data_IF_123717154346
#
_entry.id   IF_123717154346
#
_cell.length_a   1.000
_cell.length_b   1.000
_cell.length_c   1.000
_cell.angle_alpha   90.00
_cell.angle_beta   90.00
_cell.angle_gamma   90.00
#
_symmetry.space_group_name_H-M   'P 1'
#
loop_
_entity.id
_entity.type
_entity.pdbx_description
1 polymer ?
#
# COMPACT_ATOMS: atom_id res chain seq x y z
N UNK A 1 -4.64 -13.00 35.13
CA UNK A 1 -5.83 -12.42 35.58
C UNK A 1 -6.02 -11.14 36.02
N UNK A 2 -6.79 -10.74 35.17
CA UNK A 2 -8.40 -10.69 34.21
C UNK A 2 -7.39 -10.93 32.98
N UNK A 3 -8.19 -11.87 31.94
CA UNK A 3 -8.23 -11.62 30.58
C UNK A 3 -7.74 -10.54 29.27
N UNK A 4 -6.76 -10.24 28.93
CA UNK A 4 -6.95 -9.05 28.22
C UNK A 4 -8.48 -9.18 27.01
N UNK A 5 -8.25 -10.42 26.36
CA UNK A 5 -8.88 -10.08 24.94
C UNK A 5 -9.70 -11.96 24.78
N UNK A 6 -10.76 -12.08 24.65
CA UNK A 6 -11.40 -13.41 24.22
C UNK A 6 -11.83 -12.86 22.78
N UNK A 7 -11.75 -13.91 22.08
CA UNK A 7 -12.38 -13.95 20.87
C UNK A 7 -13.46 -15.15 20.55
N UNK A 8 -14.29 -14.67 20.16
CA UNK A 8 -15.68 -15.64 19.72
C UNK A 8 -16.81 -15.77 18.93
N UNK A 9 -17.57 -16.21 18.36
CA UNK A 9 -18.31 -15.82 17.50
C UNK A 9 -19.65 -15.30 18.35
N UNK A 10 -20.33 -14.57 17.14
CA UNK A 10 -21.43 -13.27 17.50
C UNK A 10 -22.57 -14.49 18.11
N UNK A 11 -23.11 -15.77 17.85
CA UNK A 11 -23.96 -16.37 17.89
C UNK A 11 -23.89 -16.67 19.50
N UNK A 12 -22.47 -16.42 20.18
CA UNK A 12 -22.70 -16.77 21.32
C UNK A 12 -22.49 -15.81 22.41
N UNK A 13 -22.83 -14.37 21.71
CA UNK A 13 -23.18 -13.09 22.44
C UNK A 13 -24.40 -12.99 23.45
N UNK A 14 -25.40 -13.91 22.74
CA UNK A 14 -26.59 -13.44 23.83
C UNK A 14 -26.90 -14.70 24.79
N UNK A 15 -26.04 -15.76 24.90
CA UNK A 15 -25.75 -16.64 25.79
C UNK A 15 -24.27 -17.20 26.50
N UNK A 16 -23.81 -17.86 25.93
CA UNK A 16 -22.46 -18.24 26.66
C UNK A 16 -21.44 -17.03 26.92
N UNK A 17 -20.93 -15.72 25.95
CA UNK A 17 -20.78 -14.95 27.03
C UNK A 17 -21.48 -13.81 27.46
N UNK A 18 -23.05 -13.70 27.69
CA UNK A 18 -23.35 -13.25 28.73
C UNK A 18 -23.41 -13.84 29.88
N UNK A 19 -22.96 -14.95 30.17
CA UNK A 19 -23.35 -15.80 31.39
C UNK A 19 -21.82 -15.78 32.10
N UNK A 20 -20.85 -15.75 30.68
CA UNK A 20 -19.69 -15.86 30.92
C UNK A 20 -19.43 -14.66 32.06
N UNK A 21 -19.79 -13.04 31.23
CA UNK A 21 -19.55 -12.03 31.79
C UNK A 21 -20.40 -12.19 33.02
N UNK A 22 -21.50 -12.16 33.59
CA UNK A 22 -22.29 -12.66 34.84
C UNK A 22 -21.49 -13.70 35.76
N UNK A 23 -20.93 -14.48 35.76
CA UNK A 23 -20.59 -15.71 36.49
C UNK A 23 -18.93 -14.54 36.97
N UNK A 24 -18.09 -13.79 36.17
CA UNK A 24 -17.19 -12.93 36.16
C UNK A 24 -17.71 -11.93 37.12
N UNK A 25 -18.97 -11.58 37.03
CA UNK A 25 -19.04 -10.40 38.38
C UNK A 25 -19.65 -10.59 39.53
N UNK A 26 -20.16 -11.76 39.46
CA UNK A 26 -20.36 -12.97 40.69
C UNK A 26 -19.16 -13.71 41.64
N UNK A 27 -18.12 -13.97 40.97
CA UNK A 27 -16.93 -14.28 41.42
C UNK A 27 -15.30 -13.68 41.77
N UNK A 28 -15.35 -12.64 40.46
CA UNK A 28 -14.14 -11.89 40.16
C UNK A 28 -14.73 -10.73 40.05
N UNK A 29 -15.27 -10.07 40.90
CA UNK A 29 -15.94 -8.39 40.56
C UNK A 29 -14.92 -7.54 40.02
N UNK A 30 -13.60 -7.76 40.77
CA UNK A 30 -12.53 -6.47 40.55
C UNK A 30 -11.64 -6.96 39.53
N UNK A 31 -12.27 -8.17 38.41
CA UNK A 31 -11.38 -8.67 37.78
C UNK A 31 -11.99 -8.98 36.46
N UNK A 32 -12.83 -8.19 35.99
CA UNK A 32 -13.64 -8.13 34.64
C UNK A 32 -12.56 -8.57 33.53
N UNK A 33 -13.09 -9.46 32.23
CA UNK A 33 -12.15 -9.23 31.58
C UNK A 33 -12.33 -7.68 30.77
N UNK A 34 -10.83 -7.35 30.32
CA UNK A 34 -10.72 -6.27 29.28
C UNK A 34 -11.76 -6.09 28.13
N UNK A 35 -11.30 -7.18 26.89
CA UNK A 35 -12.01 -7.17 26.10
C UNK A 35 -12.53 -8.19 25.35
N UNK A 36 -13.74 -8.50 24.29
CA UNK A 36 -14.35 -9.28 23.84
C UNK A 36 -14.44 -9.36 22.20
N UNK A 37 -13.74 -10.04 21.30
CA UNK A 37 -13.73 -9.71 20.11
C UNK A 37 -14.52 -10.56 19.23
N UNK A 38 -15.24 -10.06 18.58
CA UNK A 38 -16.53 -11.05 18.15
C UNK A 38 -16.74 -11.24 16.17
N UNK A 39 -16.15 -12.63 15.57
CA UNK A 39 -16.62 -12.63 14.44
C UNK A 39 -17.55 -13.16 14.03
N UNK A 40 -17.96 -13.32 13.06
CA UNK A 40 -19.11 -13.83 12.07
C UNK A 40 -18.75 -15.86 11.74
N UNK A 41 -20.15 -16.38 11.41
CA UNK A 41 -19.80 -17.53 11.21
C UNK A 41 -19.42 -18.07 9.58
N UNK A 42 -18.21 -18.62 9.37
CA UNK A 42 -17.62 -19.26 8.71
C UNK A 42 -18.77 -20.17 7.16
N UNK A 43 -18.85 -19.64 6.43
CA UNK A 43 -19.45 -20.42 5.19
C UNK A 43 -18.32 -21.13 4.60
N UNK A 44 -18.96 -21.75 3.44
CA UNK A 44 -18.40 -22.49 2.80
C UNK A 44 -18.50 -22.43 1.25
N UNK A 45 -17.69 -21.71 0.23
CA UNK A 45 -18.26 -21.44 -1.15
C UNK A 45 -19.76 -21.07 -1.08
N UNK A 46 -20.02 -19.74 -0.44
CA UNK A 46 -21.21 -19.48 -0.20
C UNK A 46 -22.28 -19.98 0.05
N UNK A 47 -22.31 -20.94 0.85
CA UNK A 47 -23.33 -21.80 1.68
C UNK A 47 -22.62 -22.04 3.16
N UNK A 48 -23.75 -22.38 3.95
CA UNK A 48 -23.57 -22.78 5.16
C UNK A 48 -23.48 -24.02 5.19
N UNK A 49 -22.14 -24.31 5.74
CA UNK A 49 -21.56 -25.39 6.28
C UNK A 49 -22.37 -26.44 7.18
N UNK A 50 -22.41 -28.18 6.05
CA UNK A 50 -23.31 -29.04 6.69
C UNK A 50 -22.70 -30.23 6.49
N UNK A 51 -22.14 -31.06 7.61
CA UNK A 51 -22.00 -32.56 7.06
C UNK A 51 -22.63 -33.43 6.28
N UNK A 52 -24.41 -32.75 5.88
CA UNK A 52 -25.31 -33.40 5.27
C UNK A 52 -25.12 -33.18 3.70
N UNK A 53 -24.73 -31.92 3.50
CA UNK A 53 -24.54 -31.29 2.45
C UNK A 53 -23.17 -31.39 1.96
N UNK A 54 -22.61 -32.28 2.57
CA UNK A 54 -20.94 -32.70 2.25
C UNK A 54 -19.72 -31.70 1.84
N UNK A 55 -20.36 -30.03 1.99
CA UNK A 55 -19.58 -28.87 1.77
C UNK A 55 -18.92 -28.50 3.31
N UNK A 56 -18.56 -30.06 4.03
CA UNK A 56 -18.03 -30.05 5.73
C UNK A 56 -16.42 -30.06 5.47
N UNK A 57 -15.54 -28.76 6.01
CA UNK A 57 -13.99 -28.63 5.40
C UNK A 57 -13.58 -28.66 7.15
N UNK A 58 -12.78 -29.82 7.11
CA UNK A 58 -11.80 -30.15 8.46
C UNK A 58 -10.54 -29.07 8.34
N UNK A 59 -10.39 -28.50 9.95
CA UNK A 59 -9.30 -27.60 9.37
C UNK A 59 -7.75 -28.57 9.09
N UNK A 60 -8.07 -29.87 9.84
CA UNK A 60 -6.71 -30.66 9.39
C UNK A 60 -6.98 -31.37 7.91
N UNK A 61 -7.88 -31.28 6.89
CA UNK A 61 -8.10 -31.62 5.89
C UNK A 61 -7.49 -29.90 4.77
N UNK A 62 -7.90 -28.84 5.68
CA UNK A 62 -7.56 -27.46 5.12
C UNK A 62 -6.20 -27.62 4.67
N UNK A 63 -5.51 -27.92 6.48
CA UNK A 63 -3.68 -28.06 6.74
C UNK A 63 -3.14 -28.80 5.86
N UNK A 64 -4.05 -30.03 5.56
CA UNK A 64 -3.33 -30.83 5.09
C UNK A 64 -2.83 -30.51 3.24
N UNK A 65 -3.77 -29.86 2.53
CA UNK A 65 -4.08 -29.71 1.51
C UNK A 65 -3.32 -28.39 1.30
N UNK A 66 -3.62 -27.40 1.73
CA UNK A 66 -2.90 -25.91 1.63
C UNK A 66 -1.51 -25.53 2.29
N UNK A 67 -1.70 -26.54 3.29
CA UNK A 67 -0.64 -25.91 4.50
C UNK A 67 -1.20 -24.91 5.75
N UNK A 68 -0.73 -24.81 6.38
CA UNK A 68 -1.25 -24.11 8.11
C UNK A 68 -1.11 -22.32 7.21
N UNK A 69 -0.48 -21.81 7.05
CA UNK A 69 -0.28 -20.37 6.45
C UNK A 69 -1.05 -19.83 6.19
N UNK A 70 -1.21 -20.43 4.69
CA UNK A 70 -2.13 -20.30 3.78
C UNK A 70 -3.76 -20.32 4.24
N UNK A 71 -3.92 -21.63 4.93
CA UNK A 71 -5.46 -21.75 5.54
C UNK A 71 -5.86 -20.64 6.72
N UNK A 72 -4.38 -20.40 7.42
CA UNK A 72 -4.72 -19.53 8.57
C UNK A 72 -5.14 -18.13 7.35
N UNK A 73 -3.95 -17.68 6.35
CA UNK A 73 -4.46 -16.15 5.94
C UNK A 73 -5.73 -16.44 4.96
N UNK A 74 -6.19 -17.52 4.92
CA UNK A 74 -7.60 -17.52 3.76
C UNK A 74 -8.65 -17.20 5.10
N UNK A 75 -8.63 -17.56 6.06
CA UNK A 75 -9.86 -17.11 7.04
C UNK A 75 -9.73 -16.12 7.16
N UNK A 76 -8.79 -15.69 7.50
CA UNK A 76 -8.57 -14.03 7.95
C UNK A 76 -9.06 -12.90 6.97
N UNK A 77 -8.68 -12.97 5.82
CA UNK A 77 -8.95 -12.23 4.66
C UNK A 77 -10.97 -12.70 4.07
N UNK A 78 -11.29 -13.91 4.39
CA UNK A 78 -12.80 -14.12 4.24
C UNK A 78 -13.55 -13.53 5.14
N UNK A 79 -13.14 -12.69 6.38
CA UNK A 79 -14.26 -11.68 6.35
C UNK A 79 -13.52 -10.62 7.77
N UNK A 80 -14.65 -9.69 7.95
CA UNK A 80 -13.94 -8.67 8.72
C UNK A 80 -15.23 -8.90 10.00
N UNK A 81 -14.48 -8.54 11.35
CA UNK A 81 -15.27 -8.17 12.72
C UNK A 81 -16.96 -8.78 12.33
N UNK A 82 -17.93 -8.80 12.46
CA UNK A 82 -18.83 -10.08 12.36
C UNK A 82 -19.73 -10.18 11.22
N UNK A 83 -19.08 -9.98 10.30
CA UNK A 83 -19.05 -10.43 8.81
C UNK A 83 -18.91 -12.18 8.87
N UNK A 84 -19.96 -12.73 7.78
CA UNK A 84 -19.94 -14.42 7.94
C UNK A 84 -18.13 -14.51 6.80
N UNK A 85 -17.55 -15.02 7.16
CA UNK A 85 -16.19 -15.22 6.29
C UNK A 85 -16.54 -16.44 5.25
N UNK A 86 -16.24 -16.38 3.91
CA UNK A 86 -16.75 -17.15 3.11
C UNK A 86 -14.85 -18.00 2.87
N UNK A 87 -15.28 -19.32 2.99
CA UNK A 87 -14.60 -20.54 2.52
C UNK A 87 -13.92 -21.00 1.16
N UNK A 88 -13.21 -20.07 0.68
CA UNK A 88 -13.18 -20.68 -1.17
C UNK A 88 -11.74 -21.32 -1.80
N UNK A 89 -11.83 -22.31 -2.23
CA UNK A 89 -11.10 -23.08 -2.63
C UNK A 89 -9.64 -22.24 -3.33
N UNK A 90 -10.55 -21.58 -4.47
CA UNK A 90 -9.82 -21.15 -5.06
C UNK A 90 -8.98 -19.34 -4.62
N UNK A 91 -9.54 -18.68 -3.11
CA UNK A 91 -8.85 -17.88 -2.56
C UNK A 91 -7.41 -18.18 -1.57
N UNK A 92 -8.15 -20.07 -0.88
CA UNK A 92 -6.85 -20.46 -0.66
C UNK A 92 -5.85 -20.58 -1.14
N UNK A 93 -6.07 -21.01 -2.72
CA UNK A 93 -4.49 -21.47 -3.45
C UNK A 93 -3.99 -20.09 -4.05
N UNK A 94 -4.71 -19.14 -4.31
CA UNK A 94 -3.75 -17.89 -4.88
C UNK A 94 -3.28 -17.50 -3.41
N UNK A 95 -3.35 -17.54 -2.53
CA UNK A 95 -2.74 -17.00 -0.73
C UNK A 95 -1.81 -18.32 -1.09
N UNK A 96 -1.56 -19.08 -1.32
CA UNK A 96 -0.57 -20.13 -1.11
C UNK A 96 0.60 -19.85 -2.57
N UNK A 97 -0.15 -19.07 -3.50
CA UNK A 97 0.77 -18.95 -4.47
C UNK A 97 1.89 -17.92 -3.96
N UNK A 98 0.81 -16.89 -3.33
CA UNK A 98 1.13 -15.69 -3.06
C UNK A 98 2.44 -15.58 -1.84
N UNK A 99 2.69 -16.61 -1.17
CA UNK A 99 3.34 -16.89 0.46
C UNK A 99 4.58 -17.57 -0.80
N UNK A 100 4.47 -18.41 -1.78
CA UNK A 100 5.42 -19.18 -2.30
C UNK A 100 6.38 -18.41 -3.16
N UNK A 101 5.64 -17.40 -3.75
CA UNK A 101 6.09 -15.97 -4.22
C UNK A 101 6.94 -15.36 -3.34
N UNK A 102 6.51 -14.93 -2.11
CA UNK A 102 6.99 -14.31 -1.41
C UNK A 102 7.92 -15.17 -0.56
N UNK A 103 8.64 -16.31 -0.47
CA UNK A 103 9.43 -17.00 0.00
C UNK A 103 10.59 -17.06 -0.74
N UNK A 104 10.26 -16.97 -2.24
CA UNK A 104 11.37 -17.23 -3.48
C UNK A 104 11.78 -15.40 -3.28
N UNK A 105 11.09 -14.78 -3.13
CA UNK A 105 11.86 -13.14 -3.08
C UNK A 105 12.31 -13.09 -2.17
N UNK A 106 12.04 -13.41 -0.97
CA UNK A 106 13.06 -13.41 0.52
C UNK A 106 14.41 -14.61 0.21
N UNK A 107 14.48 -15.35 -0.40
CA UNK A 107 16.04 -16.00 -0.58
C UNK A 107 16.66 -15.04 -1.76
N UNK A 108 15.80 -14.69 -3.03
CA UNK A 108 16.75 -13.72 -3.56
C UNK A 108 17.03 -12.87 -3.21
N UNK A 109 16.66 -11.97 -2.40
CA UNK A 109 17.00 -11.11 -1.40
C UNK A 109 17.91 -11.23 -0.85
N UNK A 110 18.34 -12.12 0.47
CA UNK A 110 19.24 -12.97 1.24
C UNK A 110 20.19 -13.47 0.44
N UNK A 111 20.26 -14.01 -0.57
CA UNK A 111 21.38 -14.26 -1.98
C UNK A 111 22.24 -12.95 -1.77
N UNK A 112 21.38 -11.89 -3.16
CA UNK A 112 21.87 -11.56 -3.72
C UNK A 112 22.07 -9.78 -2.92
N UNK A 113 21.36 -9.52 -1.68
CA UNK A 113 21.50 -7.87 -1.40
C UNK A 113 22.80 -7.93 -0.65
N UNK A 114 23.57 -7.18 -1.30
CA UNK A 114 25.41 -7.04 -0.47
C UNK A 114 25.33 -5.35 -0.50
N UNK A 115 25.22 -4.87 -1.93
CA UNK A 115 25.65 -3.13 -1.91
C UNK A 115 24.86 -2.50 -1.31
N UNK A 116 25.93 -1.60 -0.39
CA UNK A 116 24.99 -0.08 0.37
C UNK A 116 24.90 0.77 -0.54
N UNK A 117 23.56 0.17 -1.33
CA UNK A 117 23.22 1.60 -1.99
C UNK A 117 21.78 1.96 -1.73
N UNK A 118 21.31 3.62 -1.00
CA UNK A 118 20.56 3.96 -1.57
C UNK A 118 20.51 4.84 -2.74
N UNK A 119 19.12 4.84 -2.86
CA UNK A 119 18.73 5.38 -4.02
C UNK A 119 17.00 5.83 -3.95
N UNK A 120 16.50 6.76 -4.83
CA UNK A 120 15.35 7.22 -5.01
C UNK A 120 14.13 5.92 -4.18
N UNK A 121 14.47 4.30 -5.49
CA UNK A 121 13.67 3.30 -4.99
C UNK A 121 13.51 3.16 -3.74
N UNK A 122 14.70 2.84 -3.26
CA UNK A 122 14.91 2.61 -1.51
C UNK A 122 14.49 3.41 -0.43
N UNK A 123 14.60 4.65 -1.06
CA UNK A 123 13.59 5.59 0.07
C UNK A 123 12.10 5.60 -0.24
N UNK A 124 12.11 5.33 -1.60
CA UNK A 124 10.47 5.32 -1.73
C UNK A 124 9.89 3.43 -0.84
N UNK A 125 10.37 2.90 -1.03
CA UNK A 125 9.94 1.40 -0.64
C UNK A 125 10.00 1.45 0.79
N UNK A 126 10.76 2.31 1.31
CA UNK A 126 11.26 2.27 2.91
C UNK A 126 9.82 3.03 3.51
N UNK A 127 9.64 4.43 2.70
CA UNK A 127 7.92 5.06 2.89
C UNK A 127 7.20 4.78 2.79
N UNK A 128 6.73 3.56 1.74
CA UNK A 128 5.66 2.83 1.56
C UNK A 128 5.54 2.08 3.22
N UNK A 129 6.81 1.26 3.26
CA UNK A 129 6.73 0.22 4.20
C UNK A 129 6.27 1.12 5.73
N UNK A 130 6.22 2.43 5.80
CA UNK A 130 5.89 2.79 6.95
C UNK A 130 4.18 3.06 7.10
N UNK A 131 3.59 3.07 5.77
CA UNK A 131 2.43 3.11 5.38
C UNK A 131 1.46 2.06 6.20
N UNK A 132 2.58 0.93 5.59
CA UNK A 132 1.82 -0.55 5.96
C UNK A 132 2.15 -0.46 7.31
N UNK A 133 3.32 -0.47 7.88
CA UNK A 133 3.13 -0.30 9.68
C UNK A 133 2.00 0.27 10.24
N UNK A 134 2.05 1.43 10.03
CA UNK A 134 0.59 2.14 10.56
C UNK A 134 -0.60 1.42 10.40
N UNK A 135 -0.54 1.10 9.28
CA UNK A 135 -2.16 0.31 8.26
C UNK A 135 -2.09 -0.71 9.35
N UNK A 136 -1.20 -1.56 9.09
CA UNK A 136 -1.44 -2.57 10.02
C UNK A 136 -1.72 -2.75 11.26
N UNK A 137 -0.93 -2.21 11.89
CA UNK A 137 -0.59 -2.14 13.92
C UNK A 137 -1.84 -0.93 14.25
N UNK A 138 -2.60 -0.38 13.45
CA UNK A 138 -4.13 0.61 13.35
C UNK A 138 -5.13 -0.60 13.17
N UNK A 139 -5.05 -1.70 12.40
CA UNK A 139 -6.16 -2.59 12.26
C UNK A 139 -6.13 -3.32 13.05
N UNK A 140 -4.95 -4.05 13.18
CA UNK A 140 -4.56 -5.05 14.80
C UNK A 140 -5.11 -4.71 15.74
N UNK A 141 -4.89 -3.23 16.45
CA UNK A 141 -5.52 -2.65 17.58
C UNK A 141 -6.91 -2.69 17.41
N UNK A 142 -7.79 -2.43 16.49
CA UNK A 142 -9.14 -2.47 16.02
C UNK A 142 -10.10 -3.77 15.61
N UNK A 143 -9.10 -4.50 15.42
CA UNK A 143 -9.25 -6.33 15.53
C UNK A 143 -9.51 -6.39 13.85
N UNK A 144 -9.03 -5.22 12.98
CA UNK A 144 -10.01 -5.27 11.83
C UNK A 144 -9.07 -6.87 10.87
N UNK A 145 -8.99 -7.56 11.15
CA UNK A 145 -7.82 -9.10 10.64
C UNK A 145 -7.93 -9.14 9.16
N UNK A 146 -8.59 -8.85 8.69
CA UNK A 146 -8.74 -9.00 6.92
C UNK A 146 -7.86 -7.63 6.42
N UNK A 147 -7.89 -6.37 6.94
CA UNK A 147 -7.83 -5.51 6.84
C UNK A 147 -6.35 -5.35 6.79
N UNK A 148 -5.77 -5.89 7.52
CA UNK A 148 -4.30 -5.96 8.01
C UNK A 148 -3.64 -7.14 7.64
N UNK A 149 -4.33 -8.34 7.19
CA UNK A 149 -4.21 -9.66 6.74
C UNK A 149 -3.55 -9.06 5.35
N UNK A 150 -4.56 -8.43 4.43
CA UNK A 150 -4.96 -7.59 3.10
C UNK A 150 -3.39 -6.72 2.97
N UNK A 151 -2.85 -5.91 3.94
CA UNK A 151 -1.72 -5.09 3.81
C UNK A 151 -1.05 -5.56 4.12
N UNK A 152 -0.54 -6.74 4.92
CA UNK A 152 0.76 -7.14 5.15
C UNK A 152 0.90 -8.06 3.73
N UNK A 153 0.24 -8.89 3.33
CA UNK A 153 0.25 -9.71 2.78
C UNK A 153 0.92 -9.06 0.88
N UNK A 154 -0.63 -8.69 0.91
CA UNK A 154 -0.83 -8.24 -1.01
C UNK A 154 -0.37 -6.98 -1.07
N UNK A 155 -0.07 -5.87 -0.27
CA UNK A 155 -0.07 -4.62 -0.54
C UNK A 155 1.29 -4.36 0.11
N UNK A 156 2.16 -4.84 0.74
CA UNK A 156 3.73 -4.60 0.77
C UNK A 156 4.14 -5.95 -0.61
N UNK A 157 3.65 -7.07 -1.07
CA UNK A 157 4.10 -7.90 -2.15
C UNK A 157 3.86 -7.17 -3.26
N UNK A 158 3.21 -6.04 -3.70
CA UNK A 158 2.86 -5.51 -4.44
C UNK A 158 3.55 -3.92 -4.40
N UNK A 159 4.52 -3.47 -3.23
CA UNK A 159 5.31 -2.89 -3.05
C UNK A 159 7.06 -3.36 -3.34
N UNK A 160 7.13 -4.50 -3.11
CA UNK A 160 8.18 -5.24 -3.91
C UNK A 160 8.17 -5.52 -5.48
N UNK A 161 7.11 -6.31 -5.36
CA UNK A 161 6.91 -6.03 -6.83
C UNK A 161 7.30 -5.13 -7.80
N UNK A 162 7.23 -4.00 -7.40
CA UNK A 162 7.05 -2.51 -7.73
C UNK A 162 8.21 -2.21 -8.16
N UNK A 163 9.42 -2.31 -6.59
CA UNK A 163 10.74 -2.14 -6.53
C UNK A 163 11.45 -2.76 -7.50
N UNK A 164 10.99 -3.92 -7.34
CA UNK A 164 11.66 -5.15 -8.70
C UNK A 164 11.41 -4.74 -10.42
N UNK A 165 10.39 -4.44 -10.67
CA UNK A 165 9.75 -4.09 -11.60
C UNK A 165 10.65 -2.62 -12.74
N UNK A 166 10.61 -2.04 -11.20
CA UNK A 166 11.45 -0.51 -12.03
C UNK A 166 13.10 -0.93 -12.00
N UNK A 167 13.70 -1.72 -11.27
CA UNK A 167 14.73 -1.84 -10.94
C UNK A 167 15.55 -3.20 -11.34
N UNK A 168 16.30 -2.87 -12.48
CA UNK A 168 17.43 -4.40 -12.90
C UNK A 168 17.70 -5.47 -12.00
N UNK A 169 17.97 -4.57 -11.33
CA UNK A 169 19.05 -5.60 -10.06
C UNK A 169 18.27 -5.24 -8.57
N UNK A 170 18.45 -6.05 -7.84
CA UNK A 170 17.95 -6.12 -6.83
C UNK A 170 18.79 -6.53 -5.56
N UNK A 171 20.10 -6.32 -5.65
CA UNK A 171 21.70 -6.12 -4.85
C UNK A 171 21.69 -5.08 -3.57
N UNK A 172 20.51 -4.34 -3.42
CA UNK A 172 20.84 -3.05 -2.39
C UNK A 172 20.28 -4.30 -0.58
N UNK A 173 21.47 -3.00 0.17
CA UNK A 173 21.17 -3.81 1.54
C UNK A 173 19.95 -3.29 1.83
N UNK A 174 19.39 -2.39 1.47
CA UNK A 174 18.03 -1.91 2.61
C UNK A 174 16.80 -2.78 1.77
N UNK A 175 17.39 -3.54 0.99
CA UNK A 175 16.24 -4.79 0.89
C UNK A 175 15.51 -5.51 2.01
N UNK A 176 17.10 -5.59 2.33
CA UNK A 176 16.92 -6.93 4.04
C UNK A 176 16.24 -6.03 5.41
N UNK A 177 16.27 -4.50 5.27
CA UNK A 177 15.92 -3.45 6.08
C UNK A 177 14.44 -4.50 6.04
N UNK A 178 13.79 -4.05 4.93
CA UNK A 178 12.72 -3.92 3.84
C UNK A 178 12.01 -5.13 4.51
N UNK A 179 12.95 -6.27 3.97
CA UNK A 179 12.37 -7.87 4.42
C UNK A 179 12.26 -8.12 6.04
N UNK A 180 12.76 -7.36 6.51
CA UNK A 180 12.86 -7.86 8.14
C UNK A 180 11.46 -7.01 8.49
N UNK A 181 10.90 -5.78 8.63
CA UNK A 181 9.84 -5.51 8.58
C UNK A 181 8.66 -6.09 8.01
N UNK A 182 8.66 -6.21 6.64
CA UNK A 182 7.51 -7.59 6.23
C UNK A 182 7.50 -8.21 6.85
N UNK A 183 8.21 -9.52 7.51
CA UNK A 183 8.43 -10.73 7.92
C UNK A 183 7.70 -10.56 9.45
N UNK A 184 8.13 -9.29 9.92
CA UNK A 184 7.52 -8.80 11.50
C UNK A 184 6.03 -8.35 11.07
N UNK A 185 5.83 -7.90 10.00
CA UNK A 185 4.28 -7.33 10.10
C UNK A 185 3.60 -8.99 9.58
N UNK A 186 4.21 -9.82 8.81
CA UNK A 186 3.13 -11.30 8.69
C UNK A 186 3.19 -12.08 9.26
N UNK A 187 3.96 -12.05 9.99
CA UNK A 187 4.41 -13.14 11.11
C UNK A 187 2.71 -13.40 12.11
N UNK A 188 2.00 -12.64 12.27
CA UNK A 188 0.88 -12.92 12.42
C UNK A 188 -0.34 -13.95 12.38
N UNK A 189 -0.48 -13.59 11.13
CA UNK A 189 -1.13 -14.46 9.78
C UNK A 189 -0.27 -15.09 9.44
N UNK A 190 1.40 -15.44 9.09
CA UNK A 190 1.60 -16.51 8.27
C UNK A 190 3.02 -16.94 9.37
N UNK A 191 2.59 -17.49 10.45
CA UNK A 191 3.96 -17.55 11.44
C UNK A 191 5.32 -18.58 10.77
N UNK A 192 4.67 -19.72 10.09
CA UNK A 192 5.50 -20.50 9.89
C UNK A 192 6.91 -20.50 8.64
N UNK A 193 5.98 -19.46 7.67
CA UNK A 193 6.43 -18.97 6.34
C UNK A 193 7.76 -18.06 7.30
N UNK A 194 7.37 -16.87 8.24
CA UNK A 194 7.87 -16.36 8.47
C UNK A 194 9.45 -16.39 9.65
N UNK A 195 9.18 -17.69 10.11
CA UNK A 195 9.80 -18.16 11.20
C UNK A 195 10.79 -18.96 10.38
N UNK A 196 10.82 -19.51 9.22
CA UNK A 196 11.57 -20.05 8.37
C UNK A 196 12.77 -19.21 7.38
N UNK A 197 11.85 -17.81 6.90
CA UNK A 197 12.59 -16.52 6.36
C UNK A 197 13.93 -16.06 7.38
N UNK A 198 12.98 -15.67 9.09
CA UNK A 198 13.80 -15.20 9.91
C UNK A 198 15.17 -16.11 10.26
N UNK A 199 15.05 -17.24 10.14
CA UNK A 199 16.38 -18.07 10.88
C UNK A 199 17.39 -17.82 9.21
N UNK A 200 16.67 -17.99 8.22
CA UNK A 200 17.47 -17.62 6.59
C UNK A 200 18.30 -16.65 6.59
N UNK A 201 17.51 -15.34 7.43
CA UNK A 201 18.31 -14.54 7.51
C UNK A 201 19.42 -14.14 8.78
N UNK A 202 19.46 -15.12 9.35
CA UNK A 202 20.64 -15.32 10.37
C UNK A 202 20.06 -14.38 11.83
N UNK A 203 18.37 -14.43 12.22
CA UNK A 203 18.21 -13.66 12.91
C UNK A 203 18.35 -14.70 14.46
N UNK A 204 18.60 -13.95 15.32
CA UNK A 204 18.61 -15.15 16.78
C UNK A 204 16.91 -15.05 17.21
N UNK A 205 16.42 -16.00 17.63
CA UNK A 205 15.59 -16.40 18.57
C UNK A 205 14.35 -16.79 17.51
N UNK A 206 13.13 -16.44 17.59
CA UNK A 206 11.93 -16.49 17.05
C UNK A 206 11.75 -14.89 16.43
N UNK A 207 10.90 -14.86 15.10
CA UNK A 207 10.14 -13.53 14.60
C UNK A 207 9.02 -12.94 15.68
N UNK A 208 8.10 -14.45 16.17
CA UNK A 208 7.05 -14.14 17.01
C UNK A 208 7.51 -13.61 18.36
N UNK A 209 8.39 -12.88 18.64
CA UNK A 209 8.88 -12.67 20.19
C UNK A 209 9.75 -11.33 19.86
N UNK A 210 10.44 -11.16 18.24
CA UNK A 210 10.78 -9.88 18.33
C UNK A 210 9.84 -8.75 18.07
N UNK A 211 10.69 -7.51 18.27
CA UNK A 211 9.94 -6.08 18.10
C UNK A 211 8.35 -6.19 17.05
N UNK A 212 7.62 -5.76 17.63
CA UNK A 212 7.16 -5.13 16.87
C UNK A 212 7.73 -3.53 15.46
N UNK A 213 7.11 -4.16 14.54
CA UNK A 213 7.81 -2.71 13.56
C UNK A 213 7.12 -1.39 14.24
N UNK A 214 7.79 -0.31 14.18
CA UNK A 214 7.48 1.11 14.82
C UNK A 214 7.61 1.99 13.42
N UNK A 215 6.05 3.17 13.11
CA UNK A 215 5.79 3.76 12.24
C UNK A 215 7.39 4.71 12.83
N UNK A 216 8.10 5.21 11.32
CA UNK A 216 9.10 6.65 11.89
C UNK A 216 8.37 7.57 10.61
N UNK A 217 8.06 8.82 11.09
CA UNK A 217 7.56 9.78 10.29
C UNK A 217 9.00 10.45 9.37
N UNK A 218 9.61 9.98 10.16
CA UNK A 218 11.25 10.47 9.22
C UNK A 218 11.62 9.51 8.17
N UNK A 219 11.41 8.20 8.43
CA UNK A 219 11.33 7.86 7.56
C UNK A 219 10.36 7.70 5.79
N UNK A 220 9.40 8.65 5.96
CA UNK A 220 8.41 8.91 5.09
C UNK A 220 9.12 9.95 4.11
N UNK A 221 9.05 9.79 2.53
CA UNK A 221 9.71 10.55 1.49
C UNK A 221 8.42 10.20 0.79
N UNK A 222 7.62 11.77 1.14
CA UNK A 222 6.24 12.22 0.29
C UNK A 222 6.91 12.57 -1.21
N UNK A 223 7.79 12.76 -1.55
CA UNK A 223 8.66 13.94 -2.66
C UNK A 223 9.01 11.84 -3.82
N UNK A 224 9.74 10.65 -2.96
CA UNK A 224 9.88 9.74 -3.47
C UNK A 224 8.39 8.99 -4.19
N UNK A 225 7.22 9.24 -3.12
CA UNK A 225 6.27 8.51 -3.60
C UNK A 225 5.46 9.14 -4.44
N UNK A 226 5.53 11.03 -4.76
CA UNK A 226 5.16 11.34 -5.76
C UNK A 226 5.70 11.25 -6.98
N UNK A 227 7.18 10.74 -7.09
CA UNK A 227 7.74 11.02 -7.98
C UNK A 227 7.57 9.33 -8.62
N UNK A 228 7.60 8.18 -7.96
CA UNK A 228 6.77 6.81 -8.16
C UNK A 228 5.21 6.73 -8.70
N UNK A 229 4.71 7.83 -8.11
CA UNK A 229 3.17 7.79 -8.70
C UNK A 229 3.15 8.52 -10.15
N UNK A 230 3.71 9.63 -10.06
CA UNK A 230 4.09 9.95 -11.79
C UNK A 230 4.40 9.10 -12.84
N UNK A 231 5.43 8.04 -12.24
CA UNK A 231 5.61 6.72 -13.55
C UNK A 231 4.83 5.71 -13.01
N UNK A 232 3.96 5.55 -12.33
CA UNK A 232 2.64 4.62 -12.65
C UNK A 232 2.16 4.94 -13.09
N UNK A 233 1.35 6.34 -13.18
CA UNK A 233 0.17 7.16 -14.01
C UNK A 233 0.48 7.09 -15.32
N UNK A 234 1.67 7.39 -16.15
CA UNK A 234 2.96 7.80 -17.41
C UNK A 234 2.58 6.64 -17.65
N UNK A 235 3.06 5.06 -17.12
CA UNK A 235 2.89 3.20 -17.30
C UNK A 235 1.24 2.93 -17.75
N UNK A 236 0.39 3.66 -17.13
CA UNK A 236 -1.00 3.08 -17.10
C UNK A 236 -1.84 3.51 -18.20
N UNK A 237 -1.98 5.28 -18.39
CA UNK A 237 -2.01 5.96 -19.29
C UNK A 237 -1.11 5.75 -20.80
N UNK A 238 0.19 5.41 -21.05
CA UNK A 238 0.34 4.83 -22.01
C UNK A 238 0.11 3.84 -22.31
N UNK A 239 -0.49 2.87 -21.33
CA UNK A 239 -0.97 1.20 -21.95
C UNK A 239 -2.32 0.85 -22.35
N UNK A 240 -2.96 2.55 -21.46
CA UNK A 240 -4.66 2.28 -22.02
C UNK A 240 -4.87 2.84 -23.37
N UNK A 241 -3.59 3.59 -23.72
CA UNK A 241 -4.11 4.48 -24.82
C UNK A 241 -3.52 3.51 -26.11
N UNK A 242 -2.32 2.64 -25.79
CA UNK A 242 -1.95 1.84 -26.91
C UNK A 242 -2.84 0.53 -26.53
N UNK A 243 -3.65 0.24 -25.51
CA UNK A 243 -4.71 -0.95 -25.70
C UNK A 243 -5.69 -0.25 -26.88
N UNK A 244 -6.54 1.01 -26.86
CA UNK A 244 -7.38 1.54 -27.39
C UNK A 244 -7.25 1.95 -28.29
N UNK A 245 -5.85 2.19 -29.25
CA UNK A 245 -5.17 2.42 -30.36
C UNK A 245 -4.91 0.98 -30.96
N UNK A 246 -4.49 0.18 -30.56
CA UNK A 246 -3.76 -1.04 -30.82
C UNK A 246 -2.31 -0.96 -31.54
N UNK A 247 -1.94 0.42 -31.70
CA UNK A 247 -0.84 0.74 -32.16
C UNK A 247 0.69 0.33 -31.66
N UNK A 248 1.16 -0.66 -32.62
CA UNK A 248 2.58 -0.97 -31.78
C UNK A 248 3.83 0.15 -31.63
N UNK A 249 4.28 0.90 -31.06
CA UNK A 249 4.89 1.81 -31.14
C UNK A 249 6.18 1.59 -31.44
N UNK A 250 7.09 2.37 -32.13
CA UNK A 250 8.72 2.46 -32.19
C UNK A 250 9.33 3.18 -31.31
N UNK A 251 8.44 4.70 -30.67
CA UNK A 251 9.08 5.78 -30.22
C UNK A 251 8.00 6.24 -29.91
N UNK A 252 8.30 6.66 -28.63
CA UNK A 252 6.88 7.37 -27.58
C UNK A 252 7.67 8.59 -26.99
N UNK A 253 6.95 9.87 -27.18
CA UNK A 253 7.71 10.98 -26.46
C UNK A 253 6.62 11.77 -25.54
N UNK A 254 7.02 11.65 -24.41
CA UNK A 254 6.73 12.38 -23.39
C UNK A 254 6.85 13.58 -23.82
N UNK A 255 6.02 14.47 -22.92
CA UNK A 255 5.95 15.97 -23.33
C UNK A 255 5.53 16.73 -21.46
N UNK A 256 6.51 17.02 -20.70
CA UNK A 256 5.88 17.38 -19.11
C UNK A 256 5.62 18.85 -19.54
N UNK A 257 5.01 19.27 -17.99
CA UNK A 257 4.72 20.44 -17.78
C UNK A 257 5.78 21.36 -17.77
N UNK A 258 5.39 22.50 -18.33
CA UNK A 258 6.34 23.85 -18.65
C UNK A 258 6.32 24.06 -17.06
N UNK A 259 7.98 24.45 -16.43
CA UNK A 259 8.10 24.78 -15.17
C UNK A 259 7.31 25.71 -14.40
N UNK A 260 6.98 27.02 -15.29
CA UNK A 260 6.03 28.43 -15.29
C UNK A 260 4.57 27.84 -14.35
N UNK A 261 4.22 26.44 -14.90
CA UNK A 261 2.88 26.01 -14.51
C UNK A 261 2.77 25.18 -13.10
N UNK A 262 3.83 24.74 -12.48
CA UNK A 262 3.69 24.50 -11.50
C UNK A 262 4.11 25.77 -10.71
N UNK A 263 4.43 26.39 -11.00
CA UNK A 263 4.68 28.42 -10.26
C UNK A 263 2.75 28.57 -9.75
N UNK A 264 2.35 28.47 -10.65
CA UNK A 264 0.38 29.09 -10.70
C UNK A 264 0.20 28.01 -10.14
N UNK A 265 0.42 26.75 -10.07
CA UNK A 265 -0.31 25.41 -9.63
C UNK A 265 -0.13 25.66 -7.86
N UNK A 266 0.94 25.84 -7.31
CA UNK A 266 1.44 26.04 -6.07
C UNK A 266 1.46 27.18 -5.32
N UNK A 267 0.52 28.61 -6.06
CA UNK A 267 0.31 29.73 -5.60
C UNK A 267 -1.31 29.66 -5.62
N UNK A 268 -1.61 28.62 -6.06
CA UNK A 268 -3.17 28.60 -6.57
C UNK A 268 -3.43 27.40 -5.34
N UNK A 269 -2.57 26.73 -4.84
CA UNK A 269 -3.07 25.83 -3.65
C UNK A 269 -2.62 26.49 -2.16
N UNK A 270 -1.76 27.24 -2.31
CA UNK A 270 -1.12 27.94 -1.10
C UNK A 270 -3.07 29.14 -0.70
N UNK A 271 -3.36 29.70 -1.49
CA UNK A 271 -4.48 30.43 -1.33
C UNK A 271 -5.65 29.31 -1.38
N UNK A 272 -5.55 28.55 -1.68
CA UNK A 272 -6.98 27.50 -1.26
C UNK A 272 -7.29 26.83 0.32
N UNK A 273 -6.24 26.91 1.09
CA UNK A 273 -5.74 26.42 2.10
C UNK A 273 -6.62 27.31 2.99
N UNK A 274 -6.73 28.57 3.04
CA UNK A 274 -7.60 29.97 3.81
C UNK A 274 -8.95 30.18 2.90
N UNK A 275 -9.35 29.97 1.76
CA UNK A 275 -10.17 30.13 1.38
C UNK A 275 -10.76 29.44 -0.26
N UNK A 276 -11.66 29.69 -0.50
CA UNK A 276 -11.89 29.41 -2.36
C UNK A 276 -11.03 30.07 -2.92
N UNK A 277 -10.44 29.93 -4.08
CA UNK A 277 -9.58 30.79 -4.97
C UNK A 277 -10.69 31.21 -5.89
N UNK A 278 -10.61 32.30 -6.25
CA UNK A 278 -10.85 33.34 -7.52
C UNK A 278 -10.31 33.12 -8.34
N UNK A 279 -10.53 32.91 -9.88
CA UNK A 279 -9.38 33.15 -11.06
C UNK A 279 -8.80 35.12 -10.75
N UNK A 280 -9.66 35.85 -10.34
CA UNK A 280 -9.14 37.21 -10.26
C UNK A 280 -7.94 37.25 -8.95
N UNK A 281 -8.40 36.63 -8.06
CA UNK A 281 -7.20 37.18 -6.79
C UNK A 281 -6.19 35.94 -7.30
N UNK A 282 -6.41 34.67 -8.00
CA UNK A 282 -4.85 34.25 -8.52
C UNK A 282 -4.01 35.03 -9.37
N UNK A 283 -5.06 35.96 -10.77
CA UNK A 283 -4.45 36.71 -11.45
C UNK A 283 -3.52 37.59 -11.14
N UNK A 284 -4.20 38.39 -9.60
CA UNK A 284 -3.57 39.94 -9.35
C UNK A 284 -1.75 39.11 -8.41
N UNK A 285 -1.87 38.24 -8.02
CA UNK A 285 -0.75 37.54 -7.57
C UNK A 285 0.06 36.99 -8.76
N UNK A 286 -0.14 36.49 -9.45
CA UNK A 286 0.64 35.80 -10.41
C UNK A 286 0.92 37.20 -11.50
N UNK A 287 0.50 38.15 -11.42
CA UNK A 287 0.90 38.83 -12.45
C UNK A 287 1.91 40.17 -11.78
N UNK A 288 1.88 39.93 -10.79
CA UNK A 288 3.36 40.39 -10.04
C UNK A 288 4.35 39.96 -10.51
N UNK A 289 4.88 38.51 -10.96
CA UNK A 289 6.03 37.90 -11.50
C UNK A 289 6.26 38.33 -13.23
N UNK A 290 7.50 39.02 -13.10
CA UNK A 290 7.45 39.38 -14.73
C UNK A 290 7.37 38.94 -15.87
N UNK A 291 7.99 37.18 -15.30
CA UNK A 291 7.87 36.02 -16.04
C UNK A 291 6.37 35.42 -16.81
N UNK A 292 5.56 35.56 -15.81
CA UNK A 292 3.98 35.14 -16.39
C UNK A 292 3.63 35.99 -16.47
N UNK A 293 3.71 37.78 -16.52
CA UNK A 293 3.01 38.73 -16.88
C UNK A 293 3.51 38.84 -18.68
N UNK A 294 4.88 38.23 -18.62
CA UNK A 294 5.18 38.36 -20.49
C UNK A 294 3.99 37.15 -20.50
N UNK A 295 3.61 36.05 -20.41
CA UNK A 295 2.93 35.22 -21.06
C UNK A 295 1.71 34.98 -19.96
N UNK A 296 0.57 36.48 -20.12
CA UNK A 296 -0.25 36.48 -19.52
C UNK A 296 -1.56 35.73 -19.85
N UNK A 297 -1.69 35.55 -21.45
CA UNK A 297 -2.55 34.88 -21.62
C UNK A 297 -2.76 33.20 -21.61
N UNK A 298 -1.70 32.81 -21.89
CA UNK A 298 -1.31 31.45 -21.67
C UNK A 298 -1.38 31.04 -20.28
N UNK A 299 -1.10 32.14 -18.89
CA UNK A 299 -1.15 31.83 -17.57
C UNK A 299 -2.75 31.50 -17.18
N UNK A 300 -3.32 33.02 -17.70
CA UNK A 300 -4.67 32.88 -17.38
C UNK A 300 -5.87 31.54 -17.67
N UNK A 301 -5.17 30.98 -19.04
CA UNK A 301 -6.19 29.94 -19.48
C UNK A 301 -5.76 28.66 -18.62
N UNK A 302 -4.47 28.39 -18.49
CA UNK A 302 -4.00 27.35 -17.21
C UNK A 302 -4.53 27.69 -15.84
N UNK A 303 -4.71 29.06 -15.41
CA UNK A 303 -5.35 29.56 -14.07
C UNK A 303 -6.85 28.94 -13.97
N UNK A 304 -7.88 29.28 -14.72
CA UNK A 304 -9.15 29.07 -14.86
C UNK A 304 -8.86 27.27 -14.73
N UNK A 305 -8.51 26.51 -15.56
CA UNK A 305 -8.53 25.14 -15.40
C UNK A 305 -8.02 24.62 -13.67
N UNK A 306 -6.66 25.05 -13.33
CA UNK A 306 -6.26 25.03 -11.87
C UNK A 306 -7.13 25.39 -11.00
N UNK A 307 -7.89 26.24 -11.05
CA UNK A 307 -8.98 27.21 -10.02
C UNK A 307 -10.30 26.03 -9.60
N UNK A 308 -10.89 25.61 -10.96
CA UNK A 308 -11.82 24.78 -10.49
C UNK A 308 -11.41 23.14 -9.30
N UNK A 309 -9.84 22.92 -10.75
CA UNK A 309 -9.75 21.34 -9.84
C UNK A 309 -9.36 21.64 -8.32
N UNK A 310 -8.59 22.91 -7.82
CA UNK A 310 -7.93 22.96 -6.62
C UNK A 310 -9.25 23.28 -5.88
N UNK A 311 -10.47 23.98 -6.26
CA UNK A 311 -11.79 24.02 -5.47
C UNK A 311 -12.17 23.08 -4.65
N UNK A 312 -12.30 21.83 -5.73
CA UNK A 312 -12.55 21.05 -5.39
C UNK A 312 -11.96 19.34 -4.60
N UNK A 313 -10.72 20.00 -4.70
CA UNK A 313 -9.66 19.38 -3.75
C UNK A 313 -10.06 18.81 -2.39
N UNK A 314 -9.90 17.54 -1.82
CA UNK A 314 -9.93 17.56 -0.49
C UNK A 314 -8.68 18.34 0.21
N UNK A 315 -8.81 18.85 1.80
CA UNK A 315 -7.77 19.81 2.22
C UNK A 315 -6.72 19.18 2.36
N UNK A 316 -6.63 18.12 2.91
CA UNK A 316 -5.38 17.01 3.22
C UNK A 316 -4.74 16.85 2.15
N UNK A 317 -4.94 16.56 0.88
CA UNK A 317 -4.41 16.51 -0.32
C UNK A 317 -3.80 17.69 -0.60
N UNK A 318 -4.77 18.64 -0.44
CA UNK A 318 -4.18 19.99 -0.80
C UNK A 318 -2.65 19.75 0.37
N UNK A 319 -2.57 20.37 1.70
CA UNK A 319 -1.67 19.98 2.03
C UNK A 319 -0.05 19.06 2.08
N UNK A 320 -1.10 18.36 1.46
CA UNK A 320 -0.03 17.06 1.06
C UNK A 320 0.81 17.82 0.18
N UNK A 321 0.08 18.00 -1.27
CA UNK A 321 0.83 18.77 -2.44
C UNK A 321 1.84 20.08 -2.55
N UNK A 322 0.95 20.51 -0.92
CA UNK A 322 2.03 22.13 -0.22
C UNK A 322 3.28 21.71 0.08
N UNK A 323 3.12 20.45 1.01
CA UNK A 323 4.61 19.72 1.28
C UNK A 323 5.43 19.25 0.62
N UNK A 324 5.00 18.47 -0.33
CA UNK A 324 5.92 17.96 -1.14
C UNK A 324 6.88 19.05 -2.70
N UNK A 325 5.44 19.99 -2.68
CA UNK A 325 6.36 21.02 -3.69
C UNK A 325 6.42 20.61 -5.14
N UNK A 326 7.18 21.20 -5.54
CA UNK A 326 7.45 20.81 -7.18
C UNK A 326 8.26 19.80 -7.31
N UNK A 327 7.78 18.80 -8.44
CA UNK A 327 8.20 17.71 -8.52
C UNK A 327 9.07 18.15 -10.20
N UNK A 328 10.20 17.80 -10.31
CA UNK A 328 10.78 17.47 -11.78
C UNK A 328 10.08 16.58 -12.82
N UNK A 329 9.30 16.99 -13.38
CA UNK A 329 8.62 15.67 -14.14
C UNK A 329 9.33 15.02 -15.23
N UNK A 330 10.20 16.33 -15.71
CA UNK A 330 11.25 16.25 -16.87
C UNK A 330 12.23 15.20 -16.86
N UNK A 331 13.06 15.54 -15.29
CA UNK A 331 14.22 14.82 -15.27
C UNK A 331 13.36 13.19 -14.23
N UNK A 332 12.34 13.47 -13.63
CA UNK A 332 11.48 12.35 -13.63
C UNK A 332 11.28 10.69 -14.65
N UNK A 333 11.13 11.79 -16.12
CA UNK A 333 10.32 10.38 -17.04
C UNK A 333 12.09 10.41 -17.23
N UNK A 334 12.87 11.22 -17.62
CA UNK A 334 14.22 10.98 -18.24
C UNK A 334 14.82 10.06 -17.54
N UNK A 335 14.94 9.63 -16.18
CA UNK A 335 15.36 8.66 -15.38
C UNK A 335 14.50 7.50 -15.87
N UNK A 336 13.44 7.56 -15.89
CA UNK A 336 12.46 6.46 -16.67
C UNK A 336 12.17 5.65 -17.25
N UNK A 337 13.24 6.27 -18.65
CA UNK A 337 13.13 6.33 -19.93
C UNK A 337 13.56 5.16 -20.62
N UNK A 338 14.42 4.15 -19.44
CA UNK A 338 15.06 3.14 -19.56
C UNK A 338 13.72 1.60 -18.88
N UNK A 339 13.22 2.23 -18.54
CA UNK A 339 12.10 1.40 -17.46
C UNK A 339 11.03 1.33 -18.37
N UNK A 340 10.71 2.51 -19.13
CA UNK A 340 9.59 2.26 -20.38
C UNK A 340 10.05 2.11 -21.82
N UNK A 341 11.41 2.18 -21.62
CA UNK A 341 11.44 1.21 -23.16
C UNK A 341 11.14 -0.25 -23.28
N UNK A 342 12.18 -0.93 -22.03
CA UNK A 342 11.49 -2.10 -21.56
C UNK A 342 9.97 -2.30 -21.88
N UNK A 343 8.83 -1.37 -21.04
CA UNK A 343 7.96 -1.81 -20.89
C UNK A 343 6.91 -1.31 -21.99
N UNK A 344 7.54 -1.11 -23.08
CA UNK A 344 6.70 -1.18 -24.15
C UNK A 344 7.39 -1.17 -25.50
N UNK A 345 8.79 -1.76 -25.19
CA UNK A 345 9.47 -2.47 -25.92
C UNK A 345 9.44 -1.32 -27.54
N UNK A 346 9.97 0.12 -27.23
CA UNK A 346 10.01 1.21 -27.96
C UNK A 346 11.12 2.02 -27.50
N UNK A 347 11.73 2.79 -28.21
CA UNK A 347 12.39 3.93 -28.23
C UNK A 347 11.37 5.40 -27.33
N UNK A 348 12.21 5.89 -26.02
CA UNK A 348 11.87 6.84 -25.04
C UNK A 348 12.13 7.77 -25.23
N UNK A 349 11.29 9.03 -25.48
CA UNK A 349 11.89 10.41 -25.14
C UNK A 349 11.17 11.28 -24.57
N UNK A 350 12.16 12.35 -23.83
CA UNK A 350 11.17 13.42 -22.92
C UNK A 350 11.26 14.54 -22.87
N UNK A 351 10.73 15.48 -23.55
CA UNK A 351 10.64 16.90 -24.01
C UNK A 351 9.98 17.45 -22.88
N UNK A 352 10.13 19.03 -22.37
CA UNK A 352 9.18 19.69 -22.00
C UNK A 352 8.38 20.62 -23.51
N UNK A 353 7.01 20.55 -22.68
CA UNK A 353 6.24 21.42 -23.85
C UNK A 353 6.46 22.72 -24.41
N UNK A 354 7.48 23.36 -23.46
CA UNK A 354 8.23 24.45 -24.06
C UNK A 354 9.58 24.24 -24.97
N UNK A 355 10.23 23.25 -25.12
CA UNK A 355 11.31 22.82 -25.75
C UNK A 355 11.05 23.15 -27.06
N UNK A 356 11.97 24.03 -27.55
CA UNK A 356 12.29 24.38 -29.41
C UNK A 356 12.24 22.93 -29.76
N UNK A 357 11.12 22.36 -30.59
CA UNK A 357 11.20 21.26 -31.47
C UNK A 357 12.50 21.46 -32.62
#
# INVERSE_FOLDING_TARGET
>A
YPFDLRISAKELLPNHLTFCLFQHVALFPDHLPRGIGVNGVLSVEGNKMSKSKGNFVTLRGAIDQYGADATRCALLLGGEGMDDPDWRRENVRDVRGNLQGFHRLADSIIETAKEKKTGHLEEWLISMLQYRIRTVTESMELLKTRTATENALFEVWNDFRWYARRKEKTDSEVLKEALEIWIRLLAPFAPYICEEIWSKMGKEGFVSLAEWPTYDEKKVDMRAEETENLIKNVLEDTSNILRATKIVPKKICYYSAASWKWKVYLTALEKSISAKVTLSDLMKELMTDSDLKKMAEKVAKFARQIVEEINWMPEDKKRRQLQIGSVDENETLREAEAFFGREFNAKIYTYREDDPQ
#
